data_IF_782468428922
#
_entry.id   IF_782468428922
#
_cell.length_a   1.000
_cell.length_b   1.000
_cell.length_c   1.000
_cell.angle_alpha   90.00
_cell.angle_beta   90.00
_cell.angle_gamma   90.00
#
_symmetry.space_group_name_H-M   'P 1'
#
loop_
_entity.id
_entity.type
_entity.pdbx_description
1 polymer ?
#
# COMPACT_ATOMS: atom_id res chain seq x y z
N UNK A 1 -20.99 10.65 -7.44
CA UNK A 1 -21.04 9.53 -6.30
C UNK A 1 -19.99 8.79 -6.33
N UNK A 2 -18.86 8.18 -5.17
CA UNK A 2 -18.19 7.54 -5.23
C UNK A 2 -18.99 6.62 -3.86
N UNK A 3 -19.73 5.17 -4.11
CA UNK A 3 -19.78 4.69 -3.53
C UNK A 3 -18.82 3.84 -2.97
N UNK A 4 -17.81 3.95 -2.95
CA UNK A 4 -16.58 3.72 -2.40
C UNK A 4 -15.22 4.43 -2.07
N UNK A 5 -15.43 4.14 -1.00
CA UNK A 5 -14.07 5.27 -0.34
C UNK A 5 -12.64 4.93 -0.66
N UNK A 6 -11.97 5.48 -0.67
CA UNK A 6 -10.60 5.06 -1.32
C UNK A 6 -9.96 4.25 -0.64
N UNK A 7 -8.95 3.62 -1.09
CA UNK A 7 -8.38 2.38 -0.43
C UNK A 7 -6.64 2.51 -0.72
N UNK A 8 -6.07 2.59 0.85
CA UNK A 8 -4.55 2.98 0.29
C UNK A 8 -4.08 1.66 0.27
N UNK A 9 -2.52 2.07 -0.27
CA UNK A 9 -1.74 0.55 -0.84
C UNK A 9 -0.78 0.42 -0.42
N UNK A 10 -0.64 -0.26 0.51
CA UNK A 10 0.91 -0.83 1.16
C UNK A 10 1.66 -1.63 0.54
N UNK A 11 2.94 -1.62 0.70
CA UNK A 11 4.33 -2.17 -0.56
C UNK A 11 4.00 -3.32 -0.84
N UNK A 12 3.67 -4.38 -0.02
CA UNK A 12 3.40 -5.80 0.40
C UNK A 12 2.40 -5.77 -0.94
N UNK A 13 1.59 -5.14 -0.83
CA UNK A 13 0.34 -5.77 -2.11
C UNK A 13 1.04 -5.08 -3.35
N UNK A 14 1.22 -4.17 -3.84
CA UNK A 14 2.72 -3.97 -5.44
C UNK A 14 3.33 -5.13 -5.47
N UNK A 15 3.84 -5.59 -3.97
CA UNK A 15 5.23 -6.22 -4.13
C UNK A 15 4.16 -7.74 -4.42
N UNK A 16 3.27 -8.10 -4.15
CA UNK A 16 3.05 -10.02 -4.36
C UNK A 16 2.31 -9.55 -5.61
N UNK A 17 2.04 -8.13 -6.26
CA UNK A 17 1.20 -7.97 -7.30
C UNK A 17 2.01 -8.93 -8.28
N UNK A 18 2.92 -8.50 -8.63
CA UNK A 18 4.09 -8.72 -9.24
C UNK A 18 5.28 -9.68 -9.05
N UNK A 19 4.96 -10.56 -8.10
CA UNK A 19 6.18 -11.65 -7.70
C UNK A 19 4.92 -13.33 -8.05
N UNK A 20 5.93 -13.83 -9.07
CA UNK A 20 5.33 -15.02 -9.23
C UNK A 20 5.78 -15.92 -8.41
N UNK A 21 6.41 -16.04 -7.55
CA UNK A 21 6.46 -17.01 -6.80
C UNK A 21 5.68 -17.14 -5.36
N UNK A 22 4.82 -16.24 -5.28
CA UNK A 22 3.85 -16.55 -4.47
C UNK A 22 2.24 -16.51 -5.56
N UNK A 23 1.86 -17.51 -5.73
CA UNK A 23 0.79 -17.77 -6.91
C UNK A 23 -0.60 -17.36 -5.89
N UNK A 24 -0.80 -17.58 -5.08
CA UNK A 24 -2.41 -17.22 -4.08
C UNK A 24 -2.06 -15.78 -3.52
N UNK A 25 -1.17 -15.15 -3.65
CA UNK A 25 -1.14 -14.04 -3.18
C UNK A 25 -0.36 -12.73 -4.50
N UNK A 26 -0.13 -13.20 -5.10
CA UNK A 26 -0.36 -12.21 -6.44
C UNK A 26 -1.86 -12.59 -6.62
N UNK A 27 -2.83 -13.40 -6.98
CA UNK A 27 -3.85 -13.66 -7.57
C UNK A 27 -4.78 -12.05 -6.38
N UNK A 28 -4.48 -12.81 -5.39
CA UNK A 28 -5.07 -11.55 -4.47
C UNK A 28 -5.19 -10.56 -4.65
N UNK A 29 -3.63 -9.88 -4.82
CA UNK A 29 -3.28 -8.60 -4.63
C UNK A 29 -3.70 -7.96 -6.29
N UNK A 30 -3.63 -8.35 -7.27
CA UNK A 30 -4.13 -8.43 -8.40
C UNK A 30 -5.33 -8.21 -8.80
N UNK A 31 -6.55 -9.00 -8.00
CA UNK A 31 -7.82 -8.77 -7.61
C UNK A 31 -7.70 -7.34 -7.17
N UNK A 32 -7.03 -7.27 -6.31
CA UNK A 32 -7.49 -5.85 -5.15
C UNK A 32 -7.58 -4.80 -6.41
N UNK A 33 -5.97 -4.54 -6.75
CA UNK A 33 -5.54 -3.56 -7.90
C UNK A 33 -6.50 -3.57 -8.96
N UNK A 34 -6.85 -4.32 -9.72
CA UNK A 34 -7.79 -4.13 -11.06
C UNK A 34 -9.16 -3.63 -10.38
N UNK A 35 -9.50 -4.20 -9.07
CA UNK A 35 -10.65 -3.27 -8.58
C UNK A 35 -10.76 -1.79 -8.11
N UNK A 36 -9.84 -1.46 -7.69
CA UNK A 36 -9.08 -0.10 -7.66
C UNK A 36 -9.02 1.02 -8.92
N UNK A 37 -8.13 0.08 -9.85
CA UNK A 37 -8.02 0.59 -11.15
C UNK A 37 -9.79 1.34 -11.60
N UNK A 38 -10.15 0.12 -11.75
CA UNK A 38 -12.29 0.26 -12.13
C UNK A 38 -12.50 1.25 -11.38
N UNK A 39 -12.72 1.47 -10.40
CA UNK A 39 -12.93 1.85 -9.34
C UNK A 39 -12.49 3.58 -9.08
N UNK A 40 -11.14 3.65 -9.53
CA UNK A 40 -10.24 4.87 -9.84
C UNK A 40 -10.19 5.35 -7.91
N UNK A 41 -10.24 3.98 -7.04
CA UNK A 41 -10.39 4.58 -5.06
C UNK A 41 -9.06 4.02 -4.89
N UNK A 42 -8.07 3.79 -5.79
CA UNK A 42 -6.77 2.99 -5.05
C UNK A 42 -5.76 5.23 -4.87
N UNK A 43 -4.79 4.84 -3.76
CA UNK A 43 -4.36 6.09 -3.59
C UNK A 43 -2.74 5.44 -3.03
N UNK A 44 -1.49 6.15 -2.92
CA UNK A 44 -0.60 5.35 -2.59
C UNK A 44 0.25 6.61 -2.35
N UNK A 45 1.63 5.89 -1.89
CA UNK A 45 2.70 7.47 -1.18
C UNK A 45 3.87 7.08 -2.23
N UNK A 46 4.60 8.10 -1.85
CA UNK A 46 6.03 8.02 -2.44
C UNK A 46 6.80 6.90 -1.40
N UNK A 47 6.55 6.82 -0.37
CA UNK A 47 7.27 5.45 0.66
C UNK A 47 7.19 3.89 0.10
N UNK A 48 6.02 4.11 -0.83
CA UNK A 48 4.80 2.99 -1.02
C UNK A 48 5.95 2.62 -2.56
N UNK A 49 5.75 3.58 -3.12
CA UNK A 49 6.80 3.84 -4.71
C UNK A 49 8.26 3.11 -4.53
N UNK A 50 9.13 4.13 -4.05
CA UNK A 50 10.31 3.76 -3.59
C UNK A 50 10.71 2.14 -3.12
N UNK A 51 10.04 1.84 -2.03
CA UNK A 51 10.20 0.41 -1.57
C UNK A 51 9.84 -0.95 -2.64
N UNK A 52 8.76 -0.43 -3.19
CA UNK A 52 8.36 -1.44 -4.39
C UNK A 52 9.88 -1.43 -5.27
N UNK A 53 10.05 -0.48 -5.41
CA UNK A 53 11.30 -0.57 -6.48
C UNK A 53 12.46 -1.28 -6.19
N UNK A 54 13.12 -0.55 -4.81
CA UNK A 54 13.81 -1.38 -4.18
C UNK A 54 14.04 -2.94 -4.31
N UNK A 55 12.50 -3.74 -3.47
CA UNK A 55 11.94 -4.74 -3.71
C UNK A 55 12.19 -5.60 -4.95
N UNK A 56 11.55 -5.02 -5.65
CA UNK A 56 11.12 -5.34 -7.39
C UNK A 56 12.54 -5.80 -7.94
N UNK A 57 13.62 -4.60 -7.63
CA UNK A 57 14.84 -4.67 -8.47
C UNK A 57 15.93 -5.51 -8.14
N UNK A 58 15.74 -5.84 -6.38
CA UNK A 58 16.98 -6.47 -5.82
C UNK A 58 16.41 -7.19 -4.83
N UNK A 59 15.23 -8.13 -4.45
CA UNK A 59 15.13 -8.96 -3.95
C UNK A 59 14.07 -10.10 -4.37
N UNK A 60 13.35 -9.30 -5.83
CA UNK A 60 13.34 -10.73 -6.44
C UNK A 60 13.94 -11.76 -7.28
N UNK A 61 13.59 -13.15 -7.65
CA UNK A 61 14.56 -13.86 -7.81
C UNK A 61 13.59 -14.60 -9.27
N UNK A 62 13.89 -14.08 -10.90
CA UNK A 62 15.23 -13.41 -10.55
C UNK A 62 14.64 -12.00 -10.36
N UNK A 63 15.91 -11.04 -10.02
CA UNK A 63 15.86 -9.90 -9.90
C UNK A 63 14.58 -8.81 -11.19
N UNK A 64 13.83 -8.27 -10.95
CA UNK A 64 13.34 -7.51 -12.15
C UNK A 64 13.98 -6.52 -12.83
N UNK A 65 13.89 -6.50 -14.27
CA UNK A 65 14.82 -5.45 -14.71
C UNK A 65 14.34 -3.59 -14.33
N UNK A 66 15.85 -3.01 -13.96
CA UNK A 66 15.11 -1.81 -13.50
C UNK A 66 14.20 -0.51 -14.45
N UNK A 67 14.81 -0.90 -15.94
CA UNK A 67 13.88 -0.68 -16.80
C UNK A 67 12.01 -0.60 -16.64
N UNK A 68 11.46 -2.22 -16.29
CA UNK A 68 10.12 -2.89 -15.79
C UNK A 68 9.85 -2.52 -15.07
N UNK A 69 10.96 -2.09 -14.00
CA UNK A 69 10.13 -1.76 -12.40
C UNK A 69 9.96 0.03 -12.50
N UNK A 70 11.06 0.91 -13.30
CA UNK A 70 10.33 2.01 -13.93
C UNK A 70 9.01 2.24 -14.27
N UNK A 71 8.76 1.54 -15.23
CA UNK A 71 7.45 1.49 -15.84
C UNK A 71 6.23 1.35 -15.16
N UNK A 72 6.78 0.23 -14.17
CA UNK A 72 5.20 -0.13 -13.30
C UNK A 72 5.05 1.11 -11.93
N UNK A 73 6.48 1.52 -11.74
CA UNK A 73 6.38 2.77 -11.04
C UNK A 73 5.53 4.23 -11.72
N UNK A 74 5.54 4.88 -12.67
CA UNK A 74 5.46 5.29 -13.80
C UNK A 74 3.75 5.10 -13.57
N UNK A 75 3.31 3.72 -13.74
CA UNK A 75 1.71 3.86 -14.38
C UNK A 75 0.78 3.69 -12.31
N UNK A 76 1.58 3.41 -11.59
CA UNK A 76 1.20 3.89 -10.37
C UNK A 76 1.32 5.42 -10.00
N UNK A 77 1.75 6.22 -10.38
CA UNK A 77 2.25 7.36 -9.90
C UNK A 77 0.80 8.22 -11.14
N UNK A 78 0.13 7.75 -11.61
CA UNK A 78 -0.93 8.39 -12.45
C UNK A 78 -2.09 8.17 -10.94
N UNK A 79 -2.44 6.99 -9.87
CA UNK A 79 -3.16 7.70 -9.05
C UNK A 79 -2.61 8.75 -8.12
N UNK A 80 -3.71 9.42 -7.37
CA UNK A 80 -3.17 10.33 -5.87
C UNK A 80 -1.67 9.35 -5.47
N UNK A 81 -0.95 10.19 -5.55
CA UNK A 81 0.21 9.92 -4.87
C UNK A 81 0.44 10.64 -3.91
N UNK A 82 0.92 10.76 -2.06
CA UNK A 82 1.06 11.11 -1.07
C UNK A 82 2.50 11.31 -0.97
N UNK A 83 2.88 12.60 -0.96
CA UNK A 83 4.34 12.81 -0.97
C UNK A 83 4.55 12.61 0.75
N UNK A 84 5.99 12.36 0.67
CA UNK A 84 6.21 12.53 2.12
C UNK A 84 7.05 13.49 2.33
N UNK A 85 6.69 14.54 2.97
CA UNK A 85 7.08 15.52 3.40
C UNK A 85 7.78 15.82 4.80
N UNK A 86 8.49 16.64 5.48
CA UNK A 86 8.57 17.04 6.94
C UNK A 86 7.47 16.91 7.79
N UNK A 87 6.26 17.36 7.51
CA UNK A 87 4.94 17.53 8.44
C UNK A 87 4.66 16.24 8.18
N UNK A 88 4.52 15.40 7.03
CA UNK A 88 4.00 13.70 7.59
C UNK A 88 4.96 13.18 8.28
N UNK A 89 6.03 13.34 7.99
CA UNK A 89 7.17 12.65 9.20
C UNK A 89 7.10 12.97 10.37
N UNK A 90 6.79 14.26 10.90
CA UNK A 90 6.59 14.85 12.44
C UNK A 90 4.97 14.13 12.80
N UNK A 91 4.03 14.30 11.78
CA UNK A 91 2.83 13.27 12.30
C UNK A 91 2.96 11.83 12.47
N UNK A 92 3.99 11.43 11.50
CA UNK A 92 4.49 10.06 12.06
C UNK A 92 4.99 9.44 12.76
N UNK A 93 5.74 10.70 13.49
CA UNK A 93 6.73 10.16 14.57
C UNK A 93 5.94 10.34 15.96
N UNK A 94 4.49 11.26 15.99
CA UNK A 94 3.36 11.65 16.99
C UNK A 94 2.57 10.43 17.10
N UNK A 95 2.94 9.88 16.04
CA UNK A 95 1.59 8.83 15.90
C UNK A 95 2.43 7.31 16.85
N UNK A 96 3.07 7.46 16.29
CA UNK A 96 4.69 6.33 17.13
C UNK A 96 4.12 5.86 18.26
N UNK A 97 4.20 6.82 19.06
CA UNK A 97 3.48 6.60 20.49
C UNK A 97 2.36 6.69 20.95
N UNK A 98 1.59 6.88 20.11
CA UNK A 98 0.50 7.21 20.11
C UNK A 98 -0.30 5.51 20.43
N UNK A 99 -0.02 5.17 18.63
CA UNK A 99 -0.47 3.69 18.10
C UNK A 99 0.54 2.64 18.59
N UNK A 100 1.62 3.11 18.84
CA UNK A 100 2.53 1.92 19.35
C UNK A 100 2.79 0.70 17.76
N UNK A 101 3.14 1.93 16.97
CA UNK A 101 3.63 1.44 15.68
C UNK A 101 4.89 1.73 15.24
N UNK A 102 5.82 0.75 14.43
CA UNK A 102 7.05 1.13 13.98
C UNK A 102 6.94 2.67 13.76
N UNK A 103 7.67 3.39 13.16
CA UNK A 103 7.54 4.52 12.65
C UNK A 103 7.45 4.70 11.28
N UNK A 104 8.12 3.25 10.32
CA UNK A 104 7.59 3.23 9.05
C UNK A 104 6.26 2.32 9.06
N UNK A 105 5.74 1.96 9.78
CA UNK A 105 3.90 1.80 9.57
C UNK A 105 3.73 2.83 10.08
N UNK A 106 3.76 3.71 11.06
CA UNK A 106 3.24 5.07 11.45
C UNK A 106 3.17 5.67 10.13
N UNK A 107 4.05 5.94 9.56
CA UNK A 107 4.54 6.78 8.10
C UNK A 107 3.06 6.05 6.91
N UNK A 108 3.12 5.15 6.86
CA UNK A 108 1.82 4.55 5.92
C UNK A 108 0.66 4.82 6.58
N UNK A 109 0.58 4.51 7.99
CA UNK A 109 -1.26 5.13 8.33
C UNK A 109 -1.31 6.61 8.14
N UNK A 110 -0.73 7.68 8.26
CA UNK A 110 -0.41 9.07 8.28
C UNK A 110 -0.49 9.18 6.63
N UNK A 111 0.02 8.60 5.44
CA UNK A 111 -0.08 8.94 4.44
C UNK A 111 -1.74 8.73 3.74
N UNK A 112 -2.28 7.48 4.50
CA UNK A 112 -3.61 6.87 4.64
C UNK A 112 -4.39 7.80 4.56
N UNK A 113 -4.27 8.59 6.00
CA UNK A 113 -5.04 9.15 6.26
C UNK A 113 -4.58 10.53 5.92
N UNK A 114 -4.11 11.22 5.38
CA UNK A 114 -3.67 12.22 4.68
C UNK A 114 -4.49 12.62 3.21
N UNK A 115 -4.37 11.46 2.45
CA UNK A 115 -5.39 10.32 1.11
C UNK A 115 -6.60 10.84 1.47
N UNK A 116 -7.21 10.62 2.59
CA UNK A 116 -8.21 10.41 2.76
C UNK A 116 -9.18 9.37 2.36
N UNK A 117 -7.99 8.30 2.83
CA UNK A 117 -8.47 6.72 2.65
C UNK A 117 -9.53 6.38 3.60
N UNK A 118 -10.79 5.52 3.94
CA UNK A 118 -10.85 4.80 4.52
C UNK A 118 -10.66 3.82 4.80
N UNK A 119 -9.65 3.26 3.84
CA UNK A 119 -9.12 1.50 4.10
C UNK A 119 -7.85 1.74 3.86
N UNK A 120 -6.77 0.94 4.71
CA UNK A 120 -5.69 0.69 4.40
C UNK A 120 -5.55 -0.63 3.82
N UNK A 121 -4.81 -1.55 2.98
CA UNK A 121 -4.78 -2.46 2.09
C UNK A 121 -3.39 -3.19 2.44
N UNK A 122 -3.03 -3.85 3.59
CA UNK A 122 -2.03 -4.28 3.89
C UNK A 122 -1.78 -5.46 4.85
N UNK A 123 -0.60 -6.56 4.72
CA UNK A 123 -0.86 -7.75 5.37
C UNK A 123 -0.20 -7.51 6.87
N UNK A 124 0.27 -6.44 7.35
CA UNK A 124 1.45 -6.27 8.39
C UNK A 124 0.26 -5.58 9.38
N UNK A 125 -0.65 -5.18 9.45
CA UNK A 125 -1.55 -4.19 10.63
C UNK A 125 -2.36 -4.97 11.53
N UNK A 126 -2.32 -6.88 11.03
CA UNK A 126 -3.51 -6.69 11.79
C UNK A 126 -5.04 -6.63 11.45
N UNK A 127 -5.59 -7.53 10.18
CA UNK A 127 -6.97 -7.03 10.40
C UNK A 127 -8.02 -6.89 10.93
N UNK A 128 -8.76 -6.01 10.47
CA UNK A 128 -9.82 -5.73 11.32
C UNK A 128 -9.61 -4.75 12.10
N UNK A 129 -8.12 -4.14 12.66
CA UNK A 129 -8.40 -3.00 13.42
C UNK A 129 -8.63 -1.23 12.37
N UNK A 130 -8.38 -0.47 13.60
CA UNK A 130 -8.93 0.62 13.11
C UNK A 130 -7.94 1.70 14.01
N UNK A 131 -7.07 2.25 12.66
CA UNK A 131 -5.60 2.91 13.46
C UNK A 131 -6.36 4.54 12.71
N UNK A 132 -6.22 5.65 13.58
CA UNK A 132 -6.38 6.81 13.36
C UNK A 132 -7.59 7.02 13.09
N UNK A 133 -8.60 6.50 12.27
CA UNK A 133 -9.78 6.25 11.76
C UNK A 133 -9.57 5.40 10.31
N UNK A 134 -8.46 4.92 10.33
CA UNK A 134 -8.33 4.22 9.11
C UNK A 134 -8.70 2.47 9.30
N UNK A 135 -9.59 1.70 8.77
CA UNK A 135 -10.02 0.23 8.82
C UNK A 135 -8.41 -0.52 7.78
N UNK A 136 -7.85 -1.45 8.61
CA UNK A 136 -7.28 -1.92 8.15
C UNK A 136 -7.58 -3.76 7.77
N UNK A 137 -7.61 -3.64 6.37
CA UNK A 137 -7.98 -4.93 5.46
C UNK A 137 -6.46 -5.79 5.29
N UNK A 138 -6.15 -6.75 5.11
CA UNK A 138 -5.65 -7.78 4.71
C UNK A 138 -6.56 -8.62 3.26
N UNK A 139 -5.78 -8.04 2.54
CA UNK A 139 -6.15 -8.87 1.06
C UNK A 139 -5.75 -10.76 0.81
N UNK A 140 -4.94 -10.59 1.72
CA UNK A 140 -4.67 -12.07 1.94
C UNK A 140 -4.78 -12.99 2.66
N UNK A 141 -5.97 -12.43 3.39
CA UNK A 141 -6.69 -13.19 4.33
C UNK A 141 -8.01 -14.13 3.48
N UNK A 142 -8.44 -15.31 3.50
CA UNK A 142 -9.00 -15.78 2.94
C UNK A 142 -10.63 -15.65 3.88
N UNK A 143 -11.17 -15.50 3.27
CA UNK A 143 -12.72 -15.17 3.79
C UNK A 143 -13.19 -16.34 4.49
N UNK A 144 -13.70 -16.29 5.72
CA UNK A 144 -14.47 -17.51 6.56
C UNK A 144 -15.03 -17.85 5.65
N UNK A 145 -15.27 -19.17 5.44
CA UNK A 145 -16.72 -19.90 4.26
C UNK A 145 -18.14 -19.68 5.19
#
# INVERSE_FOLDING_TARGET
>A
MSPAGRTFVDTNVLVYAHDASEAEKQRAARALLERLWADRSGVLSTQVLQEFYVVATRKFRPPMPRAEAREIVALYATWPVVQVDVELILDAAALEDEAQLSFWDAMVVEAARRAGAERLASEDFGAGRRIAGVAIENPFELAEP
#
